data_IF_007616548590
#
_entry.id   IF_007616548590
#
_cell.length_a   1.000
_cell.length_b   1.000
_cell.length_c   1.000
_cell.angle_alpha   90.00
_cell.angle_beta   90.00
_cell.angle_gamma   90.00
#
_symmetry.space_group_name_H-M   'P 1'
#
loop_
_entity.id
_entity.type
_entity.pdbx_description
1 polymer ?
#
# COMPACT_ATOMS: atom_id res chain seq x y z
N UNK A 1 -7.29 -6.94 -0.68
CA UNK A 1 -7.62 -5.81 -1.48
C UNK A 1 -6.08 -5.10 -0.89
N UNK A 2 -5.69 -5.07 0.47
CA UNK A 2 -4.48 -4.29 1.04
C UNK A 2 -3.37 -4.78 0.53
N UNK A 3 -2.74 -5.86 -0.01
CA UNK A 3 -1.35 -6.13 -0.71
C UNK A 3 -1.13 -4.76 -1.62
N UNK A 4 -2.65 -5.14 -2.35
CA UNK A 4 -2.18 -4.23 -3.65
C UNK A 4 -2.84 -3.06 -3.74
N UNK A 5 -3.42 -2.72 -2.76
CA UNK A 5 -4.20 -1.19 -2.66
C UNK A 5 -2.73 -0.45 -2.10
N UNK A 6 -1.98 -0.92 -1.45
CA UNK A 6 -0.88 -0.55 -0.79
C UNK A 6 0.48 -0.57 -1.84
N UNK A 7 0.11 -1.87 -2.92
CA UNK A 7 0.93 -1.45 -4.71
C UNK A 7 0.66 -0.72 -5.01
N UNK A 8 -0.90 -0.31 -5.30
CA UNK A 8 -1.72 0.42 -6.03
C UNK A 8 -1.68 2.10 -5.36
N UNK A 9 -1.18 2.09 -4.63
CA UNK A 9 -0.75 3.52 -3.68
C UNK A 9 0.46 3.68 -3.75
N UNK A 10 1.86 2.38 -3.72
CA UNK A 10 2.85 2.66 -3.97
C UNK A 10 2.77 2.54 -5.76
N UNK A 11 1.80 2.20 -6.58
CA UNK A 11 2.08 2.18 -8.01
C UNK A 11 1.15 3.54 -8.17
N UNK A 12 0.68 4.62 -8.01
CA UNK A 12 0.55 5.61 -8.24
C UNK A 12 1.57 6.55 -7.60
N UNK A 13 1.92 6.35 -6.12
CA UNK A 13 3.23 6.90 -6.01
C UNK A 13 3.93 6.76 -7.14
N UNK A 14 4.52 5.68 -7.60
CA UNK A 14 5.58 4.96 -8.42
C UNK A 14 4.88 5.40 -9.99
N UNK A 15 3.78 6.35 -9.99
CA UNK A 15 3.48 6.88 -11.61
C UNK A 15 3.94 8.83 -11.06
N UNK A 16 4.02 8.97 -9.87
CA UNK A 16 4.96 10.37 -9.51
C UNK A 16 6.43 10.44 -8.94
N UNK A 17 6.80 9.46 -9.33
CA UNK A 17 8.65 9.49 -9.01
C UNK A 17 9.10 9.77 -10.09
N UNK A 18 8.66 11.12 -11.39
CA UNK A 18 9.61 11.62 -12.02
C UNK A 18 10.03 12.93 -11.07
N UNK A 19 11.15 12.93 -9.72
CA UNK A 19 11.54 13.64 -9.07
C UNK A 19 10.87 13.90 -8.21
N UNK A 20 11.54 13.89 -6.62
CA UNK A 20 10.43 13.59 -5.13
C UNK A 20 9.61 15.04 -5.14
N UNK A 21 9.55 15.92 -6.04
CA UNK A 21 8.85 16.83 -6.62
C UNK A 21 7.18 16.37 -6.26
N UNK A 22 6.67 14.93 -6.98
CA UNK A 22 6.06 14.34 -6.95
C UNK A 22 4.98 13.62 -5.96
N UNK A 23 5.98 13.05 -5.11
CA UNK A 23 4.98 12.71 -4.38
C UNK A 23 4.72 13.71 -3.06
N UNK A 24 5.67 14.99 -2.78
CA UNK A 24 4.43 15.69 -2.47
C UNK A 24 3.79 16.90 -2.66
N UNK A 25 4.06 16.83 -3.87
CA UNK A 25 2.65 17.71 -4.73
C UNK A 25 0.86 16.29 -4.70
N UNK A 26 1.27 15.59 -4.93
CA UNK A 26 0.29 14.27 -4.73
C UNK A 26 -0.41 14.36 -3.32
N UNK A 27 0.45 14.64 -2.64
CA UNK A 27 0.17 14.68 -0.77
C UNK A 27 -0.65 15.83 -0.42
N UNK A 28 -0.52 17.09 -1.00
CA UNK A 28 -0.54 18.32 -1.17
C UNK A 28 -2.43 18.30 -1.22
N UNK A 29 -2.50 17.17 -2.67
CA UNK A 29 -4.05 17.49 -3.60
C UNK A 29 -4.83 16.01 -3.23
N UNK A 30 -4.43 15.63 -1.70
CA UNK A 30 -5.24 14.12 -1.58
C UNK A 30 -6.64 14.40 -1.35
N UNK A 31 -6.96 15.87 -1.36
CA UNK A 31 -8.37 16.50 -0.56
C UNK A 31 -8.99 16.19 -1.92
N UNK A 32 -8.29 16.55 -2.86
CA UNK A 32 -8.98 16.53 -4.60
C UNK A 32 -8.95 15.09 -4.99
N UNK A 33 -7.82 14.46 -4.80
CA UNK A 33 -7.25 13.13 -5.47
C UNK A 33 -7.87 11.93 -5.04
N UNK A 34 -8.54 11.75 -3.50
CA UNK A 34 -9.35 11.02 -2.66
C UNK A 34 -10.58 10.68 -2.97
N UNK A 35 -11.46 12.20 -3.31
CA UNK A 35 -13.19 12.05 -3.57
C UNK A 35 -12.60 11.64 -4.82
N UNK A 36 -11.94 12.08 -5.76
CA UNK A 36 -12.08 11.84 -7.40
C UNK A 36 -11.57 10.11 -7.40
N UNK A 37 -10.88 9.69 -6.47
CA UNK A 37 -10.86 8.27 -6.97
C UNK A 37 -11.81 7.37 -6.52
N UNK A 38 -12.63 7.71 -5.63
CA UNK A 38 -13.71 7.41 -4.99
C UNK A 38 -14.76 7.29 -5.91
N UNK A 39 -15.09 8.57 -6.59
CA UNK A 39 -15.99 8.65 -7.57
C UNK A 39 -16.39 7.36 -8.88
N UNK A 40 -15.35 7.02 -8.67
CA UNK A 40 -15.37 6.01 -9.95
C UNK A 40 -16.14 4.34 -9.18
N UNK A 41 -16.03 4.50 -8.15
CA UNK A 41 -16.96 3.35 -6.89
C UNK A 41 -18.66 3.87 -6.65
N UNK A 42 -18.74 4.91 -6.15
CA UNK A 42 -20.01 5.92 -5.57
C UNK A 42 -19.84 7.46 -5.93
N UNK A 43 -21.10 7.59 -6.18
CA UNK A 43 -21.76 9.07 -6.71
C UNK A 43 -21.88 9.75 -5.36
N UNK A 44 -20.99 10.11 -4.55
CA UNK A 44 -21.25 11.17 -3.36
C UNK A 44 -22.23 12.34 -3.80
N UNK A 45 -23.63 12.62 -3.05
CA UNK A 45 -24.17 14.00 -2.88
C UNK A 45 -23.26 14.85 -2.32
N UNK A 46 -24.08 15.88 -2.15
CA UNK A 46 -23.17 17.61 -1.89
C UNK A 46 -23.01 17.25 0.02
N UNK A 47 -24.31 16.50 0.67
CA UNK A 47 -23.87 16.09 2.11
C UNK A 47 -22.75 15.43 2.16
N UNK A 48 -22.58 14.24 1.52
CA UNK A 48 -21.41 13.34 1.99
C UNK A 48 -20.20 13.75 1.42
N UNK A 49 -20.01 14.57 0.23
CA UNK A 49 -18.90 15.22 -0.36
C UNK A 49 -18.64 16.05 0.84
N UNK A 50 -19.13 17.02 1.40
CA UNK A 50 -18.99 17.66 2.76
C UNK A 50 -17.97 16.72 3.87
N UNK A 51 -19.29 15.84 3.77
CA UNK A 51 -18.45 14.68 5.08
C UNK A 51 -17.35 14.26 4.68
N UNK A 52 -17.02 14.01 3.58
CA UNK A 52 -15.85 13.30 3.42
C UNK A 52 -14.26 13.85 3.62
N UNK A 53 -14.73 15.40 2.76
CA UNK A 53 -13.66 16.22 3.09
C UNK A 53 -14.00 16.96 4.64
N UNK A 54 -14.25 16.95 5.26
CA UNK A 54 -14.18 17.17 6.38
C UNK A 54 -13.45 15.93 7.20
N UNK A 55 -13.75 14.53 6.74
CA UNK A 55 -12.83 13.60 7.44
C UNK A 55 -11.61 13.40 6.99
N UNK A 56 -11.61 13.82 5.94
CA UNK A 56 -10.11 13.78 5.24
C UNK A 56 -8.80 15.20 5.64
N UNK A 57 -9.81 16.26 5.77
CA UNK A 57 -8.81 16.68 6.71
C UNK A 57 -8.32 16.40 7.98
N UNK A 58 -9.25 16.53 8.69
CA UNK A 58 -8.85 15.50 9.89
C UNK A 58 -7.73 14.49 9.91
N UNK A 59 -7.89 13.80 9.25
CA UNK A 59 -7.37 12.32 8.71
C UNK A 59 -5.96 12.81 8.47
N UNK A 60 -6.00 13.45 7.24
CA UNK A 60 -4.34 14.29 6.35
C UNK A 60 -3.83 15.19 8.33
N UNK A 61 -4.02 15.93 8.80
CA UNK A 61 -3.43 16.24 9.86
C UNK A 61 -3.09 15.38 10.85
N UNK A 62 -3.77 14.32 11.43
CA UNK A 62 -3.51 13.49 11.89
C UNK A 62 -2.17 12.71 11.57
N UNK A 63 -2.28 12.45 10.49
CA UNK A 63 -1.30 11.38 9.09
C UNK A 63 0.06 12.44 9.38
N UNK A 64 0.40 13.66 8.99
CA UNK A 64 1.28 14.34 9.11
C UNK A 64 1.71 14.44 10.50
N UNK A 65 1.30 14.98 11.42
CA UNK A 65 1.51 15.04 12.62
C UNK A 65 2.34 14.02 13.39
N UNK A 66 2.13 12.72 13.34
CA UNK A 66 1.94 11.60 13.65
C UNK A 66 2.77 10.55 12.93
N UNK A 67 2.58 10.41 11.88
CA UNK A 67 3.13 9.27 10.87
C UNK A 67 3.89 9.36 9.64
N UNK A 68 4.26 10.78 9.19
CA UNK A 68 4.89 10.66 8.54
C UNK A 68 6.70 10.92 9.17
N UNK A 69 6.76 11.46 10.12
CA UNK A 69 8.09 11.21 10.69
C UNK A 69 8.74 10.03 10.98
N UNK A 70 7.50 9.05 11.64
CA UNK A 70 8.44 7.72 12.04
C UNK A 70 8.30 6.57 10.55
N UNK A 71 7.77 7.43 9.34
CA UNK A 71 8.04 6.88 7.68
C UNK A 71 9.37 7.31 7.65
N UNK A 72 10.06 8.46 7.46
CA UNK A 72 10.85 9.41 7.57
C UNK A 72 12.26 8.47 8.36
N UNK A 73 12.02 8.25 9.39
CA UNK A 73 12.77 7.24 10.52
C UNK A 73 13.29 6.32 9.90
N UNK A 74 12.09 5.12 9.71
CA UNK A 74 12.11 3.89 8.69
C UNK A 74 13.48 4.19 7.68
N UNK A 75 12.81 5.23 7.09
CA UNK A 75 13.70 5.46 5.53
C UNK A 75 14.87 5.77 5.77
N UNK A 76 15.33 6.25 7.05
CA UNK A 76 16.77 6.76 7.45
C UNK A 76 17.61 5.52 8.29
N UNK A 77 16.76 4.78 8.84
CA UNK A 77 17.56 3.30 9.49
C UNK A 77 17.83 1.98 8.16
N UNK A 78 16.66 2.35 6.65
CA UNK A 78 17.26 1.67 6.09
C UNK A 78 18.37 2.26 5.07
N UNK A 79 18.41 3.16 5.21
CA UNK A 79 19.25 4.25 4.78
C UNK A 79 21.06 3.84 5.21
N UNK A 80 20.76 4.22 6.11
CA UNK A 80 21.81 3.70 7.32
C UNK A 80 22.61 2.35 6.81
N UNK A 81 21.30 0.99 6.91
CA UNK A 81 21.66 -0.07 6.61
C UNK A 81 22.33 -0.63 5.25
N UNK A 82 21.86 0.10 3.79
CA UNK A 82 21.92 -0.71 2.76
C UNK A 82 23.25 0.33 2.43
N UNK A 83 23.69 1.57 3.07
CA UNK A 83 25.21 2.29 3.21
C UNK A 83 26.26 1.23 3.43
N UNK A 84 25.84 0.32 4.88
CA UNK A 84 26.92 -0.38 5.39
C UNK A 84 27.60 -1.51 3.91
N UNK A 85 28.93 -1.71 4.54
CA UNK A 85 29.65 -2.96 3.58
C UNK A 85 29.11 -4.20 3.96
N UNK A 86 28.51 -4.50 4.85
CA UNK A 86 28.52 -5.96 5.30
C UNK A 86 27.53 -6.45 3.96
N UNK A 87 27.14 -7.72 3.73
CA UNK A 87 26.29 -8.20 2.77
C UNK A 87 25.06 -8.06 3.47
N UNK A 88 24.07 -8.19 2.58
CA UNK A 88 22.30 -7.93 3.37
C UNK A 88 22.32 -9.80 2.98
N UNK A 89 21.31 -10.54 3.62
CA UNK A 89 20.41 -11.30 3.30
C UNK A 89 18.90 -10.83 3.54
N UNK A 90 17.87 -11.77 3.19
CA UNK A 90 16.45 -11.92 2.91
C UNK A 90 16.40 -11.49 5.15
N UNK A 91 16.78 -11.79 5.98
CA UNK A 91 16.35 -11.78 7.53
C UNK A 91 16.63 -9.87 7.98
N UNK A 92 17.79 -10.15 7.30
CA UNK A 92 18.20 -8.05 7.46
C UNK A 92 17.31 -7.23 6.73
N UNK A 93 16.83 -7.56 6.19
CA UNK A 93 15.57 -6.70 5.28
C UNK A 93 14.09 -6.68 6.10
N UNK A 94 14.03 -7.69 6.46
CA UNK A 94 12.60 -7.80 7.27
C UNK A 94 11.90 -7.68 8.61
N UNK A 95 13.00 -6.75 9.59
CA UNK A 95 12.05 -5.40 10.60
C UNK A 95 11.84 -4.53 9.50
N UNK A 96 12.50 -3.65 8.65
CA UNK A 96 12.30 -2.91 7.66
C UNK A 96 10.91 -2.98 7.31
N UNK A 97 10.49 -4.51 6.77
CA UNK A 97 8.94 -4.91 6.07
C UNK A 97 7.82 -4.69 7.46
N UNK A 98 8.20 -5.69 8.39
CA UNK A 98 7.65 -5.37 9.75
C UNK A 98 7.26 -4.41 10.03
N UNK A 99 8.20 -3.17 10.24
CA UNK A 99 7.85 -2.00 10.78
C UNK A 99 6.88 -1.08 10.01
N UNK A 100 7.06 -1.12 8.63
CA UNK A 100 6.45 -0.55 7.39
C UNK A 100 4.89 -1.48 7.52
N UNK A 101 4.54 -2.29 7.66
CA UNK A 101 2.87 -3.18 8.05
C UNK A 101 2.36 -2.83 9.08
N UNK A 102 3.32 -2.83 10.47
CA UNK A 102 2.59 -1.77 11.36
C UNK A 102 2.18 -0.78 11.29
N UNK A 103 3.07 -0.03 10.68
CA UNK A 103 2.36 1.67 10.23
C UNK A 103 1.18 1.38 9.38
N UNK A 104 0.58 0.65 8.53
CA UNK A 104 -0.23 0.11 7.53
C UNK A 104 -1.78 -0.26 8.57
N UNK A 105 -1.02 -0.85 9.82
CA UNK A 105 -2.24 -1.11 10.70
C UNK A 105 -2.88 0.07 11.62
N UNK A 106 -1.98 0.89 11.88
CA UNK A 106 -2.28 2.11 12.78
C UNK A 106 -3.31 3.01 11.84
N UNK A 107 -2.66 2.70 10.54
CA UNK A 107 -3.24 3.73 9.49
C UNK A 107 -4.73 3.15 9.16
N UNK A 108 -5.07 1.98 9.13
CA UNK A 108 -6.65 0.99 8.89
C UNK A 108 -6.91 1.41 10.15
N UNK A 109 -6.72 0.78 11.38
CA UNK A 109 -7.66 1.16 12.62
C UNK A 109 -7.62 2.63 12.42
N UNK A 110 -7.17 3.30 12.54
CA UNK A 110 -7.10 5.21 12.24
C UNK A 110 -8.46 5.88 11.25
N UNK A 111 -8.70 4.76 10.89
CA UNK A 111 -9.29 5.40 9.19
C UNK A 111 -11.03 4.42 9.45
N UNK A 112 -10.93 3.40 10.69
CA UNK A 112 -12.44 2.73 10.72
C UNK A 112 -13.61 3.68 11.05
N UNK A 113 -13.88 4.87 12.20
CA UNK A 113 -14.30 5.78 12.54
C UNK A 113 -14.73 6.80 11.49
N UNK A 114 -14.03 7.06 9.86
CA UNK A 114 -13.93 7.89 9.14
C UNK A 114 -14.79 6.95 8.09
N UNK A 115 -14.54 5.84 7.73
CA UNK A 115 -14.70 4.44 6.70
C UNK A 115 -16.46 4.40 7.31
N UNK A 116 -17.09 4.15 8.56
CA UNK A 116 -18.06 3.94 9.03
C UNK A 116 -19.00 4.87 8.75
N UNK A 117 -18.73 6.29 9.06
CA UNK A 117 -19.60 7.23 8.80
C UNK A 117 -19.81 7.32 7.54
N UNK A 118 -19.00 7.10 6.95
CA UNK A 118 -19.13 7.37 5.03
C UNK A 118 -19.86 6.16 4.55
N UNK A 119 -19.91 5.25 5.08
CA UNK A 119 -20.48 4.10 4.80
C UNK A 119 -21.97 3.66 5.36
N UNK A 120 -22.42 4.54 6.35
CA UNK A 120 -23.53 4.98 7.17
C UNK A 120 -24.38 5.94 6.38
N UNK A 121 -23.61 6.65 5.85
CA UNK A 121 -24.00 7.81 5.10
C UNK A 121 -24.79 7.64 3.69
N UNK A 122 -24.16 6.40 2.78
CA UNK A 122 -25.10 5.64 1.95
C UNK A 122 -26.12 5.44 1.54
N UNK A 123 -26.89 5.92 0.60
CA UNK A 123 -28.14 5.06 -0.26
C UNK A 123 -27.84 3.54 -0.36
N UNK A 124 -29.04 3.53 -0.81
CA UNK A 124 -29.13 1.87 -1.59
C UNK A 124 -28.57 2.12 -2.95
N UNK A 125 -29.31 2.96 -3.59
CA UNK A 125 -28.59 3.22 -4.64
C UNK A 125 -27.11 3.39 -5.01
N UNK A 126 -26.53 4.00 -3.96
CA UNK A 126 -25.39 4.27 -3.71
C UNK A 126 -24.68 3.06 -3.76
N UNK A 127 -24.99 2.13 -2.62
CA UNK A 127 -24.73 0.36 -2.28
C UNK A 127 -24.64 -0.19 -3.66
N UNK A 128 -25.43 0.28 -4.18
CA UNK A 128 -25.92 -1.00 -5.34
C UNK A 128 -25.19 -0.33 -6.75
N UNK A 129 -24.44 1.15 -6.40
CA UNK A 129 -23.47 1.35 -7.33
C UNK A 129 -22.07 0.50 -7.08
N UNK A 130 -21.45 0.91 -5.82
CA UNK A 130 -20.87 0.52 -5.21
C UNK A 130 -20.68 -1.36 -5.82
N UNK A 131 -21.51 -2.02 -5.16
CA UNK A 131 -21.83 -3.34 -5.48
C UNK A 131 -20.58 -3.69 -7.32
N UNK A 132 -21.65 -2.70 -8.29
CA UNK A 132 -21.64 -2.57 -9.68
C UNK A 132 -19.67 -2.56 -9.99
N UNK A 133 -19.84 -1.26 -9.27
CA UNK A 133 -18.26 -0.85 -9.32
C UNK A 133 -17.08 -2.11 -8.74
N UNK A 134 -17.12 -2.56 -7.97
CA UNK A 134 -16.63 -4.33 -7.84
C UNK A 134 -17.33 -4.86 -8.74
N UNK A 135 -17.85 -5.20 -9.45
CA UNK A 135 -17.82 -6.10 -10.41
C UNK A 135 -16.92 -6.05 -11.28
N UNK A 136 -17.36 -5.15 -11.94
CA UNK A 136 -16.45 -4.39 -12.99
C UNK A 136 -15.25 -4.38 -13.09
N UNK A 137 -14.64 -3.89 -11.57
CA UNK A 137 -12.95 -3.97 -11.28
C UNK A 137 -12.12 -5.50 -11.45
N UNK A 138 -13.21 -6.40 -10.93
CA UNK A 138 -13.16 -7.69 -10.79
C UNK A 138 -12.68 -8.26 -11.55
N UNK A 139 -13.50 -8.20 -12.76
CA UNK A 139 -13.62 -8.51 -14.15
C UNK A 139 -12.09 -8.05 -14.77
N UNK A 140 -12.00 -6.53 -14.96
CA UNK A 140 -10.49 -6.19 -15.36
C UNK A 140 -9.50 -6.75 -14.73
N UNK A 141 -9.74 -7.21 -13.18
CA UNK A 141 -8.31 -7.30 -12.27
C UNK A 141 -8.28 -9.08 -13.05
N UNK A 142 -9.11 -9.90 -13.18
CA UNK A 142 -9.22 -11.06 -13.47
C UNK A 142 -8.71 -11.50 -15.17
N UNK A 143 -8.43 -10.34 -16.36
CA UNK A 143 -8.16 -10.36 -17.35
C UNK A 143 -6.53 -9.80 -17.24
N UNK A 144 -6.76 -8.99 -16.33
CA UNK A 144 -4.74 -8.57 -16.52
C UNK A 144 -4.30 -9.74 -15.89
N UNK A 145 -4.72 -10.40 -14.92
CA UNK A 145 -3.98 -11.05 -14.27
C UNK A 145 -3.98 -12.92 -14.18
N UNK A 146 -5.32 -13.33 -14.68
CA UNK A 146 -5.61 -14.34 -15.05
C UNK A 146 -5.52 -14.80 -16.67
N UNK A 147 -5.80 -13.90 -17.81
CA UNK A 147 -5.79 -14.24 -18.94
C UNK A 147 -4.56 -14.28 -19.33
N UNK A 148 -4.29 -15.64 -20.41
CA UNK A 148 -2.95 -15.69 -21.01
C UNK A 148 -2.70 -16.57 -20.29
N UNK A 149 -2.05 -17.39 -21.52
CA UNK A 149 -0.65 -18.51 -21.58
C UNK A 149 0.28 -18.13 -20.10
N UNK A 150 0.97 -19.43 -19.28
CA UNK A 150 1.47 -19.60 -18.12
C UNK A 150 2.85 -18.61 -18.76
N UNK A 151 3.12 -18.48 -19.70
CA UNK A 151 4.40 -17.56 -20.10
C UNK A 151 3.99 -16.16 -20.39
N UNK A 152 3.35 -16.27 -21.15
CA UNK A 152 2.29 -14.21 -20.81
C UNK A 152 2.64 -13.77 -19.40
N UNK A 153 1.75 -14.56 -18.71
CA UNK A 153 1.71 -14.20 -17.36
C UNK A 153 2.99 -13.66 -16.39
N UNK A 154 3.84 -15.15 -16.85
CA UNK A 154 5.00 -14.86 -16.32
C UNK A 154 5.96 -13.76 -16.53
N UNK A 155 6.19 -13.40 -18.21
CA UNK A 155 6.64 -12.55 -18.49
C UNK A 155 6.17 -11.27 -18.02
N UNK A 156 5.13 -11.08 -18.03
CA UNK A 156 4.34 -9.79 -16.95
C UNK A 156 4.78 -9.53 -15.68
N UNK A 157 4.77 -10.77 -15.13
CA UNK A 157 5.07 -10.66 -13.56
C UNK A 157 6.72 -10.21 -13.79
N UNK A 158 7.77 -10.27 -14.49
CA UNK A 158 8.99 -9.69 -14.39
C UNK A 158 8.87 -8.86 -14.86
N UNK A 159 8.47 -8.08 -16.11
CA UNK A 159 7.97 -6.81 -16.50
C UNK A 159 8.07 -5.74 -15.24
N UNK A 160 6.77 -6.46 -14.28
CA UNK A 160 6.29 -5.49 -13.07
C UNK A 160 7.27 -5.57 -12.04
N UNK A 161 7.85 -6.19 -11.94
CA UNK A 161 9.12 -6.18 -11.01
C UNK A 161 10.36 -5.08 -11.58
N UNK A 162 10.63 -5.68 -12.67
CA UNK A 162 11.57 -4.99 -13.57
C UNK A 162 11.07 -3.30 -13.23
N UNK A 163 10.52 -2.73 -13.46
CA UNK A 163 9.90 -1.81 -13.99
C UNK A 163 9.57 -0.81 -12.39
N UNK A 164 9.50 -1.85 -11.01
CA UNK A 164 9.58 -1.08 -9.52
C UNK A 164 10.98 -0.85 -9.20
N UNK A 165 12.34 -2.03 -9.79
CA UNK A 165 13.53 -1.93 -8.97
C UNK A 165 14.03 -0.86 -10.40
N UNK A 166 13.40 -0.56 -11.29
CA UNK A 166 14.04 0.72 -11.75
C UNK A 166 14.16 1.79 -11.47
N UNK A 167 13.11 2.39 -10.75
CA UNK A 167 12.85 3.23 -9.76
C UNK A 167 13.83 3.79 -8.84
N UNK A 168 14.63 2.32 -8.30
CA UNK A 168 15.53 2.18 -7.11
C UNK A 168 17.01 1.98 -7.49
N UNK A 169 17.08 0.80 -8.51
CA UNK A 169 18.33 0.52 -9.08
C UNK A 169 18.99 1.52 -10.53
N UNK A 170 17.98 2.32 -11.10
CA UNK A 170 17.96 2.60 -12.14
C UNK A 170 17.79 1.47 -13.30
N UNK A 171 18.66 1.19 -14.68
CA UNK A 171 18.86 0.48 -15.30
C UNK A 171 19.18 -1.16 -14.67
N UNK A 172 18.96 -1.90 -14.58
CA UNK A 172 19.27 -3.50 -14.29
C UNK A 172 20.32 -3.72 -15.34
N UNK A 173 21.40 -4.77 -14.53
CA UNK A 173 22.17 -5.25 -15.40
C UNK A 173 21.55 -6.63 -15.72
N UNK A 174 22.32 -7.61 -17.01
CA UNK A 174 21.97 -8.74 -17.26
C UNK A 174 21.66 -9.31 -15.88
N UNK A 175 22.83 -9.92 -15.22
CA UNK A 175 22.51 -10.72 -13.59
C UNK A 175 21.55 -10.14 -13.29
N UNK A 176 21.35 -8.99 -12.67
CA UNK A 176 19.86 -8.55 -11.83
C UNK A 176 18.77 -9.01 -12.64
N UNK A 177 18.71 -8.96 -14.02
CA UNK A 177 17.65 -9.52 -14.68
C UNK A 177 17.37 -11.31 -14.77
N UNK A 178 18.40 -11.78 -14.93
CA UNK A 178 18.16 -13.53 -14.82
C UNK A 178 17.86 -13.56 -12.85
N UNK A 179 18.49 -12.85 -12.08
CA UNK A 179 17.58 -12.87 -10.44
C UNK A 179 16.17 -12.34 -10.48
N UNK A 180 15.63 -11.85 -11.17
CA UNK A 180 14.40 -11.28 -11.42
C UNK A 180 13.50 -12.42 -12.03
N UNK A 181 14.04 -13.01 -12.96
CA UNK A 181 13.45 -14.75 -13.87
C UNK A 181 13.44 -15.80 -12.50
N UNK A 182 14.30 -15.78 -12.28
CA UNK A 182 14.86 -17.11 -10.89
C UNK A 182 13.61 -16.69 -10.09
N UNK A 183 13.73 -15.45 -9.31
CA UNK A 183 12.46 -15.12 -8.61
C UNK A 183 11.02 -15.12 -8.80
N UNK A 184 10.44 -15.01 -10.11
CA UNK A 184 9.29 -15.32 -10.70
C UNK A 184 9.45 -16.50 -10.89
N UNK A 185 10.28 -18.03 -11.55
CA UNK A 185 10.21 -19.10 -11.31
C UNK A 185 9.86 -19.85 -9.93
N UNK A 186 10.63 -19.22 -8.92
CA UNK A 186 10.51 -19.81 -7.92
C UNK A 186 8.92 -19.12 -6.88
N UNK A 187 8.15 -18.04 -7.16
CA UNK A 187 7.19 -17.75 -6.66
C UNK A 187 5.76 -18.62 -6.51
N UNK A 188 5.20 -19.38 -5.66
CA UNK A 188 4.21 -20.12 -5.35
C UNK A 188 2.56 -18.98 -6.20
N UNK A 189 1.83 -20.13 -6.71
CA UNK A 189 0.82 -19.59 -7.23
C UNK A 189 -0.09 -19.11 -6.33
N UNK A 190 -0.04 -17.72 -6.26
CA UNK A 190 -1.05 -17.06 -4.99
C UNK A 190 -2.33 -15.67 -5.75
N UNK A 191 -1.96 -15.95 -7.07
CA UNK A 191 -2.93 -14.35 -8.08
C UNK A 191 -4.60 -14.67 -7.65
N UNK A 192 -4.59 -16.12 -8.01
CA UNK A 192 -6.37 -16.97 -7.65
C UNK A 192 -7.02 -16.78 -6.14
N UNK A 193 -6.08 -16.86 -5.35
CA UNK A 193 -6.26 -16.66 -3.39
C UNK A 193 -6.65 -15.57 -3.66
N UNK A 194 -5.39 -14.59 -4.02
CA UNK A 194 -5.86 -13.11 -4.09
C UNK A 194 -6.94 -12.54 -4.12
N UNK A 195 -7.55 -13.01 -5.87
CA UNK A 195 -8.69 -12.59 -6.06
C UNK A 195 -9.76 -13.28 -5.28
N UNK A 196 -9.76 -14.28 -4.69
CA UNK A 196 -11.05 -15.11 -4.07
C UNK A 196 -11.27 -14.16 -2.79
N UNK A 197 -10.24 -13.80 -2.23
CA UNK A 197 -9.92 -12.77 -0.91
C UNK A 197 -10.71 -11.89 -0.80
N UNK A 198 -10.09 -11.81 -1.87
CA UNK A 198 -10.71 -10.01 -2.43
C UNK A 198 -12.03 -9.77 -2.82
N UNK A 199 -12.44 -10.75 -3.66
CA UNK A 199 -13.89 -10.81 -3.70
C UNK A 199 -14.80 -11.24 -2.55
N UNK A 200 -14.20 -12.08 -1.65
CA UNK A 200 -15.10 -12.48 -0.17
C UNK A 200 -15.38 -11.43 0.45
N UNK A 201 -14.05 -10.27 1.02
CA UNK A 201 -14.11 -8.76 1.47
C UNK A 201 -14.83 -8.05 0.68
N UNK A 202 -15.16 -7.78 -0.59
CA UNK A 202 -16.09 -6.87 -1.27
C UNK A 202 -17.53 -7.68 -0.67
N UNK A 203 -17.92 -8.59 -1.31
CA UNK A 203 -19.20 -9.61 -0.97
C UNK A 203 -19.70 -9.27 1.05
N UNK A 204 -18.83 -9.50 1.60
CA UNK A 204 -19.25 -9.09 3.30
C UNK A 204 -19.16 -7.52 3.21
N UNK A 205 -18.52 -6.67 2.70
CA UNK A 205 -18.58 -5.25 2.53
C UNK A 205 -20.16 -4.76 2.08
N UNK A 206 -20.51 -5.47 1.24
CA UNK A 206 -21.86 -5.25 0.79
C UNK A 206 -22.93 -5.46 1.50
N UNK A 207 -22.97 -6.96 2.15
CA UNK A 207 -24.03 -7.29 3.26
C UNK A 207 -23.57 -6.62 4.46
N UNK A 208 -22.29 -6.13 4.73
CA UNK A 208 -22.45 -5.15 6.20
C UNK A 208 -23.47 -3.96 5.65
N UNK A 209 -23.41 -3.31 4.31
CA UNK A 209 -23.87 -1.93 3.98
C UNK A 209 -25.52 -2.15 4.02
N UNK A 210 -25.71 -3.49 3.69
CA UNK A 210 -26.83 -3.61 4.08
C UNK A 210 -27.74 -3.82 5.85
N UNK A 211 -27.34 -3.64 6.47
CA UNK A 211 -26.84 -3.54 7.63
C UNK A 211 -26.45 -2.65 8.47
N UNK A 212 -26.28 -1.24 7.93
CA UNK A 212 -25.20 -0.24 8.03
C UNK A 212 -25.76 0.55 8.87
N UNK A 213 -27.59 0.62 9.22
CA UNK A 213 -27.89 1.48 9.99
C UNK A 213 -28.34 0.74 11.80
N UNK A 214 -27.81 -0.54 11.63
CA UNK A 214 -27.97 -1.28 13.00
C UNK A 214 -27.05 -0.79 14.27
N UNK A 215 -27.23 -0.91 15.24
CA UNK A 215 -25.90 -0.98 16.37
C UNK A 215 -24.96 -1.77 16.45
N UNK A 216 -23.94 -1.51 16.32
CA UNK A 216 -22.42 -2.41 16.16
C UNK A 216 -21.93 -2.27 15.05
N UNK A 217 -22.40 -1.77 13.59
CA UNK A 217 -21.78 -1.49 12.44
C UNK A 217 -20.72 -0.75 12.57
N UNK A 218 -20.14 0.17 12.94
CA UNK A 218 -18.50 0.34 13.25
C UNK A 218 -18.06 -0.87 13.74
N UNK A 219 -17.80 -1.84 14.47
CA UNK A 219 -17.17 -2.65 14.91
C UNK A 219 -17.02 -3.56 13.78
N UNK A 220 -18.03 -4.04 12.91
CA UNK A 220 -18.45 -4.77 11.59
C UNK A 220 -17.17 -3.98 10.60
N UNK A 221 -17.28 -2.71 10.41
CA UNK A 221 -15.96 -2.34 9.21
C UNK A 221 -14.74 -1.74 9.83
N UNK A 222 -14.28 -2.00 11.22
CA UNK A 222 -13.69 -2.35 11.60
C UNK A 222 -12.94 -3.75 11.42
N UNK A 223 -13.55 -4.83 11.71
CA UNK A 223 -13.17 -6.29 11.42
C UNK A 223 -12.75 -5.95 9.85
N UNK A 224 -14.22 -6.02 9.14
CA UNK A 224 -13.93 -5.52 7.55
C UNK A 224 -11.93 -5.13 7.28
N UNK A 225 -11.65 -3.88 8.06
CA UNK A 225 -10.68 -3.20 7.39
C UNK A 225 -9.08 -3.17 8.07
N UNK A 226 -9.12 -4.00 9.18
CA UNK A 226 -7.89 -4.35 10.48
C UNK A 226 -7.64 -6.20 10.12
N UNK A 227 -9.01 -6.82 9.91
CA UNK A 227 -8.79 -8.37 9.64
C UNK A 227 -8.98 -8.73 8.85
N UNK A 228 -8.30 -8.39 7.83
CA UNK A 228 -8.91 -9.32 6.07
C UNK A 228 -7.86 -10.17 6.05
N UNK A 229 -6.94 -10.80 6.91
CA UNK A 229 -6.06 -11.54 6.85
C UNK A 229 -6.62 -12.65 7.87
N UNK A 230 -7.65 -12.80 8.88
CA UNK A 230 -8.07 -13.95 9.58
C UNK A 230 -8.36 -14.82 8.67
N UNK A 231 -8.57 -14.35 7.85
CA UNK A 231 -10.01 -15.60 6.77
C UNK A 231 -8.91 -16.36 5.87
N UNK A 232 -7.76 -15.98 5.61
CA UNK A 232 -6.70 -16.28 4.80
C UNK A 232 -6.74 -17.97 4.91
N UNK A 233 -6.74 -18.92 4.16
CA UNK A 233 -6.63 -20.69 4.28
C UNK A 233 -5.15 -20.88 4.42
N UNK A 234 -4.83 -21.86 5.69
CA UNK A 234 -3.72 -21.91 6.27
C UNK A 234 -2.69 -21.98 4.84
N UNK A 235 -2.95 -22.30 3.58
CA UNK A 235 -2.26 -22.64 2.76
C UNK A 235 -1.64 -21.33 2.07
N UNK A 236 -2.73 -20.73 1.82
CA UNK A 236 -2.21 -19.25 0.86
C UNK A 236 -1.31 -18.98 2.22
N UNK A 237 -1.50 -18.56 3.19
CA UNK A 237 -0.52 -18.00 4.20
C UNK A 237 1.01 -18.36 4.45
N UNK A 238 0.83 -19.55 3.97
CA UNK A 238 1.97 -20.54 3.60
C UNK A 238 2.50 -19.90 2.57
N UNK A 239 2.15 -19.92 1.39
CA UNK A 239 2.39 -19.24 0.14
C UNK A 239 2.80 -18.20 0.25
N UNK A 240 2.28 -17.26 0.86
CA UNK A 240 2.38 -15.94 0.56
C UNK A 240 3.55 -15.15 1.52
N UNK A 241 3.80 -15.83 2.59
CA UNK A 241 4.78 -16.23 3.83
C UNK A 241 6.32 -16.60 2.88
N UNK A 242 6.19 -17.51 2.07
CA UNK A 242 7.09 -18.01 1.04
C UNK A 242 7.32 -16.80 -0.11
N UNK A 243 6.56 -16.42 -0.79
CA UNK A 243 6.84 -15.45 -1.38
C UNK A 243 7.21 -14.11 -0.98
N UNK A 244 6.93 -14.13 0.31
CA UNK A 244 7.76 -12.58 0.69
C UNK A 244 9.30 -13.05 0.97
N UNK A 245 9.32 -13.80 1.38
CA UNK A 245 10.81 -14.65 1.76
C UNK A 245 11.28 -14.15 0.22
N UNK A 246 11.39 -15.17 -1.12
CA UNK A 246 11.57 -14.83 -1.91
C UNK A 246 11.61 -13.88 -2.80
N UNK A 247 10.97 -12.59 -2.09
CA UNK A 247 11.15 -11.04 -2.72
C UNK A 247 12.32 -10.46 -1.73
N UNK A 248 12.33 -11.02 -0.27
CA UNK A 248 13.36 -10.02 0.13
C UNK A 248 14.44 -10.86 0.12
N UNK A 249 14.76 -12.05 -0.48
CA UNK A 249 15.71 -12.61 -1.09
C UNK A 249 16.42 -11.53 -2.08
N UNK A 250 15.88 -11.88 -3.34
CA UNK A 250 15.84 -10.71 -4.32
C UNK A 250 16.20 -9.77 -4.13
N UNK A 251 15.72 -8.69 -2.98
CA UNK A 251 16.05 -7.40 -2.95
C UNK A 251 16.95 -7.44 -2.32
N UNK A 252 17.84 -8.32 -1.00
CA UNK A 252 19.41 -8.52 -0.84
C UNK A 252 19.93 -8.70 -1.75
N UNK A 253 19.97 -9.72 -2.62
CA UNK A 253 20.81 -9.84 -3.49
C UNK A 253 21.03 -8.93 -4.28
N UNK A 254 19.84 -8.13 -4.89
CA UNK A 254 20.02 -7.10 -6.16
C UNK A 254 21.16 -5.81 -5.30
N UNK A 255 20.58 -5.71 -4.04
CA UNK A 255 21.88 -4.42 -3.41
C UNK A 255 23.10 -5.21 -2.92
N UNK A 256 22.97 -6.12 -2.70
CA UNK A 256 24.59 -6.80 -2.39
C UNK A 256 25.53 -7.08 -4.27
N UNK A 257 24.62 -7.04 -5.29
CA UNK A 257 25.00 -7.00 -7.11
C UNK A 257 24.92 -5.72 -7.19
N UNK A 258 24.40 -4.84 -6.60
CA UNK A 258 24.57 -3.13 -7.20
C UNK A 258 26.21 -2.32 -7.21
N UNK A 259 25.92 -2.00 -8.84
CA UNK A 259 27.50 -1.15 -9.42
C UNK A 259 27.42 -0.23 -8.03
N UNK A 260 28.12 0.51 -7.63
CA UNK A 260 28.73 2.00 -7.09
C UNK A 260 27.88 2.77 -7.80
N UNK A 261 27.37 3.18 -9.02
CA UNK A 261 26.61 3.87 -9.37
C UNK A 261 25.14 3.65 -8.90
N UNK A 262 24.49 2.46 -9.22
CA UNK A 262 23.30 1.92 -8.57
C UNK A 262 23.28 1.68 -7.07
N UNK A 263 23.94 1.88 -6.72
CA UNK A 263 23.90 2.23 -5.20
C UNK A 263 23.69 3.66 -4.37
N UNK A 264 23.93 4.49 -5.22
CA UNK A 264 23.85 5.81 -5.17
C UNK A 264 22.73 6.16 -5.41
N UNK A 265 21.77 5.49 -6.47
CA UNK A 265 20.72 6.12 -6.68
C UNK A 265 19.96 5.18 -6.33
N UNK A 266 20.27 4.43 -5.29
CA UNK A 266 19.30 3.36 -4.40
C UNK A 266 19.44 4.49 -3.05
N UNK A 267 20.38 4.78 -2.47
CA UNK A 267 20.46 5.70 -1.31
C UNK A 267 19.76 7.07 -1.70
N UNK A 268 20.03 7.58 -3.06
CA UNK A 268 19.56 9.06 -3.27
C UNK A 268 17.83 8.63 -2.87
N UNK A 269 17.37 7.38 -3.75
CA UNK A 269 15.92 7.98 -3.61
C UNK A 269 15.50 7.32 -2.06
N UNK A 270 16.30 6.64 -1.36
CA UNK A 270 15.53 6.67 -0.01
C UNK A 270 15.55 8.10 0.67
N UNK A 271 17.14 8.93 0.60
CA UNK A 271 17.17 9.97 1.17
C UNK A 271 15.71 11.16 0.74
N UNK A 272 15.88 11.21 -0.75
CA UNK A 272 14.96 11.74 -1.23
C UNK A 272 13.13 11.51 -0.55
N UNK A 273 13.02 10.60 -0.67
CA UNK A 273 11.74 10.13 0.12
C UNK A 273 11.86 10.21 1.04
N UNK A 274 12.72 9.95 2.09
CA UNK A 274 13.26 10.63 3.65
C UNK A 274 12.63 11.95 3.80
N UNK A 275 13.27 13.15 2.78
CA UNK A 275 13.28 14.26 3.00
C UNK A 275 11.80 14.89 2.60
N UNK A 276 11.27 14.39 1.93
CA UNK A 276 9.74 14.31 1.41
C UNK A 276 9.26 14.22 2.47
N UNK A 277 9.23 13.02 3.21
CA UNK A 277 7.96 12.61 4.43
C UNK A 277 8.36 13.79 5.40
N UNK A 278 9.76 13.98 5.87
CA UNK A 278 10.29 15.30 7.02
C UNK A 278 9.87 16.64 6.36
N UNK A 279 9.55 16.88 5.02
CA UNK A 279 8.42 18.13 4.69
C UNK A 279 7.23 18.74 4.81
N UNK A 280 6.61 16.71 4.87
CA UNK A 280 4.79 17.15 4.76
C UNK A 280 5.29 16.80 6.05
N UNK A 281 5.49 16.33 6.93
CA UNK A 281 5.29 16.25 8.38
C UNK A 281 4.72 17.34 8.96
N UNK A 282 3.65 17.72 9.97
CA UNK A 282 3.21 18.38 10.15
C UNK A 282 4.31 19.17 11.65
N UNK A 283 4.56 20.39 11.76
CA UNK A 283 4.97 20.52 13.05
C UNK A 283 4.55 19.78 14.65
N UNK A 284 5.10 19.19 15.07
CA UNK A 284 4.61 18.37 16.13
C UNK A 284 3.78 19.39 17.43
N UNK A 285 2.55 19.36 17.72
CA UNK A 285 1.64 19.92 18.22
C UNK A 285 2.44 20.75 19.10
N UNK A 286 2.64 22.13 19.62
CA UNK A 286 2.74 22.81 20.70
C UNK A 286 2.08 22.27 21.62
N UNK A 287 2.44 20.90 22.74
CA UNK A 287 1.90 20.63 23.94
C UNK A 287 2.25 21.22 25.09
N UNK A 288 1.60 22.02 26.08
CA UNK A 288 2.16 23.09 27.06
C UNK A 288 3.17 22.03 27.46
N UNK A 289 4.64 22.91 27.64
CA UNK A 289 5.49 22.21 28.81
C UNK A 289 5.00 21.74 30.32
N UNK A 290 5.10 20.64 29.82
CA UNK A 290 4.38 19.91 31.58
C UNK A 290 5.61 21.16 32.38
N UNK A 291 5.59 21.57 33.21
CA UNK A 291 6.26 22.67 34.25
C UNK A 291 6.24 20.92 35.39
N UNK A 292 7.38 21.08 35.76
CA UNK A 292 7.77 20.50 37.01
C UNK A 292 7.91 21.33 38.13
N UNK A 293 6.62 21.05 38.69
CA UNK A 293 6.85 21.35 40.50
C UNK A 293 5.71 20.29 40.58
#
# INVERSE_FOLDING_TARGET
MFARVRLFLLGVLSLFVVAGCGVRLAYSQLDWLVPWYLSDYVSFDREQRRLLDARLADRLTWHCSSQLGPYAELLGDLELRLGEAAPLDAAALDPFLQRGEAFWQVLMEALVPDAAQMFAALDDAQVAELAAAFARRNTETRKTFLEGSPGQLRSAQIERMEKRLRTWFGRLQPQQRQRVQAWSDALRPTTTDWLAHRERWQTGLIEALGRRHEAGFELEVRRLLTAAESDWSADYRADRAYNRAQTLALLADLVNDATPAQRQTLLGELAGWRADFQRMACAPPSGPALAAH
#
